data_IF_804890366104
#
_entry.id   IF_804890366104
#
_cell.length_a   1.000
_cell.length_b   1.000
_cell.length_c   1.000
_cell.angle_alpha   90.00
_cell.angle_beta   90.00
_cell.angle_gamma   90.00
#
_symmetry.space_group_name_H-M   'P 1'
#
loop_
_entity.id
_entity.type
_entity.pdbx_description
1 polymer ?
#
# COMPACT_ATOMS: atom_id res chain seq x y z
N UNK A 1 -5.54 -57.86 12.97
CA UNK A 1 -6.39 -56.97 12.28
C UNK A 1 -7.24 -56.42 13.26
N UNK A 2 -6.38 -55.03 13.85
CA UNK A 2 -6.89 -54.12 15.02
C UNK A 2 -7.81 -52.91 13.88
N UNK A 3 -9.22 -53.37 14.54
CA UNK A 3 -10.21 -52.34 14.13
C UNK A 3 -10.19 -51.09 15.70
N UNK A 4 -9.15 -50.13 15.46
CA UNK A 4 -9.10 -48.61 16.15
C UNK A 4 -10.51 -47.95 15.85
N UNK A 5 -11.47 -48.27 16.89
CA UNK A 5 -12.62 -47.36 16.73
C UNK A 5 -12.44 -45.81 16.39
N UNK A 6 -12.73 -45.55 15.19
CA UNK A 6 -12.76 -44.19 14.21
C UNK A 6 -13.87 -43.40 15.52
N UNK A 7 -13.23 -42.39 16.18
CA UNK A 7 -14.33 -41.56 17.50
C UNK A 7 -15.37 -40.83 16.19
N UNK A 8 -16.59 -40.59 16.89
CA UNK A 8 -17.64 -40.24 15.70
C UNK A 8 -17.34 -38.56 15.97
N UNK A 9 -16.49 -38.63 15.88
CA UNK A 9 -16.07 -36.49 15.66
C UNK A 9 -15.93 -36.74 14.19
N UNK A 10 -16.10 -35.99 13.44
CA UNK A 10 -15.89 -35.45 12.30
C UNK A 10 -14.93 -34.23 12.20
N UNK A 11 -14.09 -34.26 11.39
CA UNK A 11 -13.28 -33.26 11.19
C UNK A 11 -13.85 -31.80 10.93
N UNK A 12 -14.19 -30.68 11.31
CA UNK A 12 -14.50 -29.09 11.51
C UNK A 12 -13.92 -28.77 10.11
N UNK A 13 -15.46 -27.94 9.67
CA UNK A 13 -14.65 -27.14 8.40
C UNK A 13 -13.77 -26.55 8.52
N UNK A 14 -13.20 -25.54 9.31
CA UNK A 14 -12.09 -25.33 9.08
C UNK A 14 -10.65 -25.94 9.06
N UNK A 15 -11.11 -27.38 9.46
CA UNK A 15 -9.68 -28.63 9.59
C UNK A 15 -9.88 -29.05 8.17
N UNK A 16 -11.14 -29.59 7.31
CA UNK A 16 -11.49 -29.56 5.94
C UNK A 16 -10.74 -28.34 5.20
N UNK A 17 -11.08 -27.42 5.12
CA UNK A 17 -10.54 -26.03 4.35
C UNK A 17 -8.95 -25.84 4.45
N UNK A 18 -8.75 -26.09 6.23
CA UNK A 18 -7.11 -26.77 5.76
C UNK A 18 -6.36 -27.33 5.08
N UNK A 19 -6.90 -28.57 4.85
CA UNK A 19 -6.99 -29.84 4.21
C UNK A 19 -6.68 -29.41 2.73
N UNK A 20 -7.25 -28.59 1.84
CA UNK A 20 -7.15 -28.27 0.97
C UNK A 20 -6.57 -26.92 0.01
N UNK A 21 -5.92 -26.45 1.40
CA UNK A 21 -5.27 -25.86 1.19
C UNK A 21 -3.23 -26.09 1.37
N UNK A 22 -3.21 -26.82 2.27
CA UNK A 22 -2.07 -28.27 2.36
C UNK A 22 -2.55 -29.06 3.61
N UNK A 23 -2.32 -30.49 2.87
CA UNK A 23 -2.84 -31.64 3.68
C UNK A 23 -1.92 -31.58 4.85
N UNK A 24 -0.44 -31.11 4.79
CA UNK A 24 0.69 -31.18 5.98
C UNK A 24 0.15 -30.06 7.29
N UNK A 25 -0.70 -29.52 6.88
CA UNK A 25 -1.46 -28.36 8.38
C UNK A 25 -2.11 -29.38 9.10
N UNK A 26 -2.60 -30.65 8.71
CA UNK A 26 -3.44 -31.97 9.70
C UNK A 26 -2.81 -32.36 10.39
N UNK A 27 -3.12 -32.72 11.23
CA UNK A 27 -1.85 -34.16 12.37
C UNK A 27 -2.68 -35.18 11.85
N UNK A 28 -1.16 -35.92 12.06
CA UNK A 28 -1.42 -36.96 11.22
C UNK A 28 -2.74 -38.02 11.61
N UNK A 29 -3.51 -37.96 12.26
CA UNK A 29 -4.68 -38.48 13.03
C UNK A 29 -5.53 -38.17 12.26
N UNK A 30 -5.32 -36.69 12.30
CA UNK A 30 -6.63 -36.11 10.96
C UNK A 30 -6.33 -36.66 9.60
N UNK A 31 -5.46 -36.69 9.05
CA UNK A 31 -5.28 -37.09 7.90
C UNK A 31 -5.69 -38.67 7.63
N UNK A 32 -4.92 -39.54 8.18
CA UNK A 32 -5.60 -40.45 8.25
C UNK A 32 -7.41 -40.78 8.76
N UNK A 33 -7.58 -40.06 9.20
CA UNK A 33 -9.26 -39.59 9.75
C UNK A 33 -9.79 -38.99 8.06
N UNK A 34 -8.81 -38.20 7.42
CA UNK A 34 -9.77 -38.06 6.12
C UNK A 34 -9.84 -39.17 5.32
N UNK A 35 -9.10 -39.73 5.28
CA UNK A 35 -8.76 -40.74 3.93
C UNK A 35 -9.99 -41.96 4.50
N UNK A 36 -9.99 -41.96 5.81
CA UNK A 36 -10.77 -43.26 6.13
C UNK A 36 -12.32 -42.91 5.80
N UNK A 37 -12.41 -41.62 6.10
CA UNK A 37 -14.67 -41.52 6.52
C UNK A 37 -14.44 -40.56 5.40
N UNK A 38 -15.64 -41.07 4.50
CA UNK A 38 -16.44 -40.67 3.41
C UNK A 38 -16.92 -39.69 3.07
N UNK A 39 -17.39 -39.44 4.36
CA UNK A 39 -18.44 -38.13 4.76
C UNK A 39 -17.21 -37.00 4.54
N UNK A 40 -16.29 -37.28 5.77
CA UNK A 40 -15.41 -35.59 5.40
C UNK A 40 -14.87 -35.62 3.82
N UNK A 41 -14.13 -36.97 3.29
CA UNK A 41 -14.08 -36.74 1.90
C UNK A 41 -14.76 -35.97 0.88
N UNK A 42 -15.86 -36.20 0.75
CA UNK A 42 -17.22 -35.83 0.08
C UNK A 42 -17.21 -34.38 0.11
N UNK A 43 -17.37 -33.79 2.02
CA UNK A 43 -17.23 -32.39 2.34
C UNK A 43 -16.30 -31.66 1.51
N UNK A 44 -14.90 -32.37 1.83
CA UNK A 44 -13.88 -31.99 1.24
C UNK A 44 -13.81 -31.71 -0.44
N UNK A 45 -14.42 -32.58 -0.69
CA UNK A 45 -14.43 -32.47 -2.70
C UNK A 45 -15.69 -31.56 -2.99
N UNK A 46 -16.45 -31.30 -2.19
CA UNK A 46 -17.80 -29.96 -2.62
C UNK A 46 -16.64 -29.03 -1.82
N UNK A 47 -16.20 -28.85 -1.06
CA UNK A 47 -15.67 -27.24 -0.96
C UNK A 47 -14.67 -27.05 -2.08
N UNK A 48 -13.74 -27.98 -2.70
CA UNK A 48 -12.61 -27.74 -3.64
C UNK A 48 -13.45 -27.69 -5.13
N UNK A 49 -14.78 -28.06 -5.49
CA UNK A 49 -15.29 -28.17 -6.25
C UNK A 49 -15.77 -26.33 -6.65
N UNK A 50 -16.34 -26.01 -5.49
CA UNK A 50 -16.83 -24.68 -4.88
C UNK A 50 -15.17 -23.94 -5.57
N UNK A 51 -14.52 -23.84 -4.70
CA UNK A 51 -13.34 -22.52 -4.81
C UNK A 51 -12.94 -22.85 -6.16
N UNK A 52 -12.19 -24.28 -7.20
CA UNK A 52 -12.39 -23.87 -8.37
C UNK A 52 -13.18 -23.69 -9.65
N UNK A 53 -14.29 -23.10 -8.77
CA UNK A 53 -15.44 -22.72 -10.12
C UNK A 53 -15.36 -20.92 -9.25
N UNK A 54 -15.09 -20.49 -8.20
CA UNK A 54 -14.85 -19.05 -8.19
C UNK A 54 -13.22 -18.83 -8.59
N UNK A 55 -12.36 -19.50 -8.78
CA UNK A 55 -11.16 -19.34 -9.05
C UNK A 55 -11.15 -19.60 -10.75
N UNK A 56 -12.21 -20.25 -11.53
CA UNK A 56 -12.46 -19.99 -12.75
C UNK A 56 -13.39 -18.91 -13.14
N UNK A 57 -14.00 -18.33 -12.36
CA UNK A 57 -15.04 -16.41 -12.97
C UNK A 57 -13.80 -15.78 -12.16
N UNK A 58 -13.10 -16.02 -11.15
CA UNK A 58 -11.92 -15.17 -11.23
C UNK A 58 -11.16 -14.98 -12.81
N UNK A 59 -10.61 -16.00 -13.03
CA UNK A 59 -9.59 -16.06 -14.10
C UNK A 59 -10.29 -15.43 -15.52
N UNK A 60 -11.78 -15.68 -15.33
CA UNK A 60 -12.66 -15.24 -16.74
C UNK A 60 -12.95 -13.58 -16.61
N UNK A 61 -12.80 -13.15 -15.15
CA UNK A 61 -13.04 -12.04 -14.87
C UNK A 61 -11.81 -11.24 -15.16
N UNK A 62 -10.32 -11.51 -15.39
CA UNK A 62 -9.39 -10.97 -14.97
C UNK A 62 -8.92 -10.45 -16.89
N UNK A 63 -8.99 -9.11 -17.01
CA UNK A 63 -8.38 -8.43 -18.36
C UNK A 63 -6.96 -9.15 -18.95
N UNK A 64 -6.94 -9.82 -19.84
CA UNK A 64 -5.87 -10.92 -20.19
C UNK A 64 -4.63 -9.60 -20.49
N UNK A 65 -3.98 -9.54 -19.44
CA UNK A 65 -2.36 -8.97 -19.39
C UNK A 65 -2.05 -9.58 -21.01
N UNK A 66 -1.78 -8.64 -21.59
CA UNK A 66 -0.93 -9.20 -23.04
C UNK A 66 0.34 -8.87 -23.18
N UNK A 67 1.28 -8.21 -22.16
CA UNK A 67 2.61 -8.51 -21.57
C UNK A 67 2.80 -8.09 -20.19
N UNK A 68 3.69 -9.29 -19.92
CA UNK A 68 4.68 -9.06 -18.42
C UNK A 68 5.60 -7.59 -18.93
N UNK A 69 5.26 -6.53 -17.98
CA UNK A 69 5.76 -5.17 -18.29
C UNK A 69 7.93 -5.95 -18.16
N UNK A 70 8.55 -5.89 -19.57
CA UNK A 70 9.90 -6.11 -19.49
C UNK A 70 10.75 -4.70 -19.34
N UNK A 71 11.03 -4.35 -17.68
CA UNK A 71 11.59 -3.66 -17.63
C UNK A 71 12.76 -3.32 -18.78
N UNK A 72 13.39 -1.81 -19.46
CA UNK A 72 14.27 -2.13 -20.67
C UNK A 72 15.63 -2.45 -19.58
N UNK A 73 16.50 -3.46 -20.23
CA UNK A 73 17.66 -3.46 -19.81
C UNK A 73 18.76 -1.89 -20.15
N UNK A 74 19.01 -1.33 -18.80
CA UNK A 74 19.64 -0.44 -19.02
C UNK A 74 21.18 -0.87 -19.22
N UNK A 75 21.34 -0.58 -20.90
CA UNK A 75 22.37 -1.08 -21.17
C UNK A 75 23.30 0.39 -20.80
N UNK A 76 24.55 0.36 -19.64
CA UNK A 76 24.98 1.43 -19.63
C UNK A 76 25.26 2.15 -20.70
N UNK A 77 25.61 3.19 -21.21
CA UNK A 77 25.84 4.04 -22.47
C UNK A 77 27.85 3.68 -22.75
N UNK A 78 28.15 3.40 -23.82
CA UNK A 78 29.43 3.49 -23.69
C UNK A 78 30.15 4.28 -23.21
N UNK A 79 29.66 5.60 -22.79
CA UNK A 79 30.24 6.75 -21.78
C UNK A 79 30.80 6.18 -20.86
N UNK A 80 29.48 5.51 -19.79
CA UNK A 80 29.38 5.19 -18.65
C UNK A 80 30.72 4.14 -18.21
N UNK A 81 30.80 3.62 -19.29
CA UNK A 81 31.84 2.28 -19.46
C UNK A 81 33.46 2.75 -19.11
N UNK A 82 33.46 3.94 -20.17
CA UNK A 82 34.59 4.78 -20.47
C UNK A 82 35.01 5.02 -19.10
N UNK A 83 34.04 6.03 -18.60
CA UNK A 83 34.30 6.71 -17.50
C UNK A 83 34.67 6.07 -15.99
N UNK A 84 34.22 4.89 -16.02
CA UNK A 84 34.53 3.54 -14.83
C UNK A 84 36.11 3.05 -15.24
N UNK A 85 36.52 3.21 -16.36
CA UNK A 85 37.71 2.31 -16.45
C UNK A 85 38.96 3.40 -16.06
N UNK A 86 39.12 4.40 -15.96
CA UNK A 86 39.70 5.22 -15.87
C UNK A 86 40.38 5.16 -13.99
N UNK A 87 41.28 5.00 -13.88
CA UNK A 87 41.77 4.61 -12.21
C UNK A 87 41.20 6.00 -11.25
N UNK A 88 40.93 5.55 -9.92
CA UNK A 88 39.94 6.37 -9.12
C UNK A 88 40.79 7.55 -8.80
N UNK A 89 42.16 7.74 -8.65
CA UNK A 89 42.43 9.01 -8.26
C UNK A 89 42.65 10.30 -9.03
N UNK A 90 42.20 9.51 -10.47
CA UNK A 90 41.67 11.09 -11.91
C UNK A 90 40.39 11.72 -11.22
N UNK A 91 39.98 10.59 -10.94
CA UNK A 91 38.60 11.34 -10.77
C UNK A 91 37.89 12.23 -9.72
N UNK A 92 39.33 12.23 -8.18
CA UNK A 92 39.08 13.42 -6.98
C UNK A 92 39.61 14.75 -7.54
N UNK A 93 41.16 14.32 -8.31
CA UNK A 93 41.93 15.89 -8.50
C UNK A 93 41.48 17.09 -9.35
N UNK A 94 41.02 16.22 -10.73
CA UNK A 94 40.10 17.29 -12.16
C UNK A 94 38.84 17.92 -11.15
N UNK A 95 37.89 17.64 -10.64
CA UNK A 95 36.67 18.50 -10.09
C UNK A 95 37.15 19.45 -9.13
N UNK A 96 38.21 18.65 -7.96
CA UNK A 96 38.99 19.79 -6.76
C UNK A 96 39.68 21.32 -7.51
N UNK A 97 40.32 20.62 -8.65
CA UNK A 97 41.20 21.90 -9.28
C UNK A 97 40.28 22.77 -9.40
N UNK A 98 39.14 22.11 -10.53
CA UNK A 98 38.38 23.13 -11.47
C UNK A 98 37.77 23.75 -10.44
N UNK A 99 37.24 23.43 -9.33
CA UNK A 99 36.27 23.98 -7.93
C UNK A 99 37.47 25.15 -7.29
N UNK A 100 38.60 25.10 -7.15
CA UNK A 100 39.49 25.74 -6.76
C UNK A 100 39.53 26.86 -7.57
N UNK A 101 39.84 26.46 -8.94
CA UNK A 101 40.07 27.51 -10.04
C UNK A 101 38.38 28.76 -10.01
N UNK A 102 37.47 27.60 -10.14
CA UNK A 102 36.66 28.81 -10.36
C UNK A 102 36.43 29.87 -8.52
N UNK A 103 36.44 29.38 -7.58
CA UNK A 103 36.57 29.89 -6.62
C UNK A 103 37.56 31.24 -6.13
N UNK A 104 38.53 31.00 -6.87
CA UNK A 104 39.93 31.99 -6.97
C UNK A 104 39.37 32.52 -8.05
N UNK A 105 38.97 32.54 -9.10
CA UNK A 105 38.33 33.30 -10.38
C UNK A 105 37.29 34.07 -9.92
N UNK A 106 36.15 33.84 -8.43
CA UNK A 106 35.18 34.06 -7.92
C UNK A 106 35.52 35.29 -7.22
N UNK A 107 36.77 35.14 -5.67
CA UNK A 107 36.89 35.77 -5.03
C UNK A 107 38.12 37.01 -5.71
N UNK A 108 39.08 36.94 -7.07
CA UNK A 108 39.52 37.63 -7.35
C UNK A 108 38.83 38.63 -8.44
N UNK A 109 37.74 38.29 -9.06
CA UNK A 109 36.64 39.16 -9.78
C UNK A 109 35.60 39.59 -9.17
N UNK A 110 35.29 39.02 -8.01
CA UNK A 110 34.24 40.04 -7.05
C UNK A 110 34.61 40.38 -5.15
N UNK A 111 35.75 41.69 -5.34
CA UNK A 111 35.79 42.14 -3.91
C UNK A 111 34.70 42.48 -3.63
N UNK A 112 33.69 41.91 -2.29
CA UNK A 112 32.78 42.40 -1.23
C UNK A 112 31.24 41.93 -2.34
N UNK A 113 31.02 40.90 -1.75
CA UNK A 113 29.16 40.43 -1.73
C UNK A 113 28.91 39.87 -0.67
N UNK A 114 28.61 39.69 0.30
CA UNK A 114 28.94 39.11 1.65
C UNK A 114 27.90 37.71 0.81
N UNK A 115 28.56 36.60 1.58
CA UNK A 115 27.97 35.47 1.73
C UNK A 115 27.13 35.15 2.49
N UNK A 116 26.16 35.28 2.63
CA UNK A 116 25.14 35.03 3.31
C UNK A 116 25.33 33.22 2.80
N UNK A 117 25.79 32.76 3.55
CA UNK A 117 25.73 31.49 3.73
C UNK A 117 24.42 31.23 4.34
N UNK A 118 23.89 30.72 3.63
CA UNK A 118 22.03 29.87 3.72
C UNK A 118 22.53 28.78 4.11
N UNK A 119 23.06 28.47 5.64
CA UNK A 119 22.39 27.65 6.55
C UNK A 119 21.09 27.53 6.21
N UNK A 120 20.39 26.06 6.02
CA UNK A 120 19.40 25.96 5.95
C UNK A 120 18.35 26.17 7.47
N UNK A 121 18.03 27.04 7.77
CA UNK A 121 17.64 27.57 8.90
C UNK A 121 16.32 26.82 8.94
N UNK A 122 15.90 26.05 9.85
CA UNK A 122 14.76 25.04 9.93
C UNK A 122 13.55 26.39 10.52
N UNK A 123 12.49 26.24 9.03
CA UNK A 123 11.43 27.01 9.05
C UNK A 123 10.95 26.99 10.45
N UNK A 124 10.84 27.94 11.32
CA UNK A 124 9.64 28.17 12.42
C UNK A 124 8.91 28.61 12.32
N UNK A 125 7.97 27.54 11.76
CA UNK A 125 6.33 27.87 11.34
C UNK A 125 5.75 28.82 12.71
N UNK A 126 5.58 30.07 12.07
CA UNK A 126 5.04 31.46 13.18
C UNK A 126 3.86 30.78 13.33
N UNK A 127 3.21 30.31 14.39
CA UNK A 127 1.85 30.02 15.18
C UNK A 127 1.28 31.05 14.57
N UNK A 128 1.67 31.88 14.69
CA UNK A 128 0.27 33.13 14.22
C UNK A 128 -0.25 33.07 12.38
N UNK A 129 0.64 32.41 11.59
CA UNK A 129 0.41 32.03 9.99
C UNK A 129 -0.41 30.87 10.11
N UNK A 130 0.21 30.11 10.99
CA UNK A 130 -0.87 28.40 11.12
C UNK A 130 -2.30 28.82 11.63
N UNK A 131 -2.81 29.78 12.45
CA UNK A 131 -4.10 30.21 13.06
C UNK A 131 -4.90 31.04 11.59
N UNK A 132 -4.24 32.09 11.14
CA UNK A 132 -4.21 32.32 9.98
C UNK A 132 -4.40 31.59 8.73
N UNK A 133 -4.06 30.54 8.65
CA UNK A 133 -4.32 29.02 7.28
C UNK A 133 -5.27 28.58 7.74
N UNK A 134 -5.70 28.13 9.09
CA UNK A 134 -6.42 27.41 9.54
C UNK A 134 -8.01 28.04 9.45
N UNK A 135 -7.47 29.58 9.98
CA UNK A 135 -9.10 30.25 9.53
C UNK A 135 -9.69 30.78 8.37
N UNK A 136 -8.72 30.33 7.31
CA UNK A 136 -9.14 29.87 5.86
C UNK A 136 -9.27 29.52 5.11
N UNK A 137 -9.09 27.99 5.66
CA UNK A 137 -9.11 26.81 5.84
C UNK A 137 -10.89 26.24 6.07
N UNK A 138 -11.55 27.11 7.37
CA UNK A 138 -12.58 27.21 7.19
C UNK A 138 -13.58 27.96 6.71
N UNK A 139 -13.12 29.15 6.32
CA UNK A 139 -14.19 30.23 5.23
C UNK A 139 -14.17 29.46 3.77
N UNK A 140 -12.87 28.76 3.28
CA UNK A 140 -13.03 27.58 2.07
C UNK A 140 -12.35 26.68 2.43
N UNK A 141 -12.96 25.30 2.29
CA UNK A 141 -12.26 24.40 2.75
C UNK A 141 -11.48 23.61 1.55
N UNK A 142 -11.69 24.15 0.53
CA UNK A 142 -10.89 23.38 -0.78
C UNK A 142 -10.47 25.05 -1.42
N UNK A 143 -9.25 24.53 -0.89
CA UNK A 143 -7.77 25.30 -1.43
C UNK A 143 -7.99 25.23 -3.12
N UNK A 144 -7.35 26.70 -3.44
CA UNK A 144 -7.86 26.66 -4.63
C UNK A 144 -7.37 25.76 -6.43
N UNK A 145 -6.32 25.20 -5.68
CA UNK A 145 -5.48 23.86 -6.56
C UNK A 145 -6.19 22.79 -6.65
N UNK A 146 -7.01 22.62 -5.35
CA UNK A 146 -8.09 21.39 -5.18
C UNK A 146 -9.64 21.59 -6.33
N UNK A 147 -9.91 23.40 -6.08
CA UNK A 147 -10.96 23.29 -6.74
C UNK A 147 -10.78 23.32 -8.36
N UNK A 148 -9.87 22.93 -9.43
CA UNK A 148 -9.79 22.64 -10.52
C UNK A 148 -10.14 20.84 -10.82
N UNK A 149 -9.65 20.33 -9.60
CA UNK A 149 -9.79 18.82 -9.44
C UNK A 149 -11.41 18.57 -9.50
N UNK A 150 -12.38 19.20 -8.73
CA UNK A 150 -13.47 18.76 -8.75
C UNK A 150 -14.47 19.25 -9.95
N UNK A 151 -13.41 20.27 -10.93
CA UNK A 151 -14.28 20.69 -12.28
C UNK A 151 -14.16 19.74 -13.18
N UNK A 152 -13.12 18.67 -13.14
CA UNK A 152 -12.85 17.46 -13.82
C UNK A 152 -14.14 16.24 -13.90
N UNK A 153 -14.62 16.49 -12.43
CA UNK A 153 -15.71 15.64 -11.99
C UNK A 153 -17.01 16.34 -12.19
N UNK A 154 -17.77 16.28 -13.07
CA UNK A 154 -18.97 16.70 -13.22
C UNK A 154 -19.82 15.34 -12.52
N UNK A 155 -19.64 15.26 -11.01
CA UNK A 155 -20.17 14.32 -10.47
C UNK A 155 -21.45 15.34 -9.81
N UNK A 156 -22.83 14.58 -10.37
CA UNK A 156 -23.86 14.83 -10.37
C UNK A 156 -24.11 14.15 -8.80
N UNK A 157 -23.85 15.43 -8.37
CA UNK A 157 -24.20 14.73 -6.10
C UNK A 157 -25.60 14.07 -6.58
N UNK A 158 -25.98 13.06 -6.77
CA UNK A 158 -27.48 12.79 -6.88
C UNK A 158 -27.20 11.88 -5.55
N UNK A 159 -28.66 11.81 -4.83
CA UNK A 159 -28.65 11.28 -3.48
C UNK A 159 -27.85 9.63 -3.68
N UNK A 160 -28.47 9.28 -4.60
CA UNK A 160 -27.98 7.66 -5.10
C UNK A 160 -26.22 8.18 -4.98
N UNK A 161 -25.49 8.65 -5.48
CA UNK A 161 -24.04 8.79 -4.98
C UNK A 161 -24.20 9.16 -3.45
N UNK A 162 -24.32 9.90 -2.54
CA UNK A 162 -24.22 10.57 -1.33
C UNK A 162 -24.31 9.33 -0.23
N UNK A 163 -25.47 8.43 -1.18
CA UNK A 163 -25.47 6.44 -0.52
C UNK A 163 -24.27 5.28 -0.38
N UNK A 164 -23.75 5.64 -1.61
CA UNK A 164 -22.29 5.31 -2.06
C UNK A 164 -20.95 5.63 -1.21
N UNK A 165 -21.27 6.72 -1.26
CA UNK A 165 -20.02 7.31 -0.32
C UNK A 165 -19.88 6.64 1.23
N UNK A 166 -20.92 6.92 1.79
CA UNK A 166 -21.83 6.84 3.46
C UNK A 166 -23.13 5.68 3.01
N UNK A 167 -21.96 4.36 3.06
CA UNK A 167 -22.82 2.96 3.11
C UNK A 167 -23.80 3.10 4.32
N UNK A 168 -25.18 3.37 4.42
CA UNK A 168 -26.09 3.33 5.60
C UNK A 168 -25.65 1.67 5.80
N UNK A 169 -24.93 1.80 7.60
CA UNK A 169 -24.88 0.52 8.32
C UNK A 169 -25.90 0.17 8.66
N UNK A 170 -27.09 -0.68 7.84
CA UNK A 170 -27.79 -1.43 8.38
C UNK A 170 -27.29 -2.49 8.98
N UNK A 171 -27.18 -2.48 10.08
CA UNK A 171 -26.66 -3.74 11.02
C UNK A 171 -24.94 -4.01 11.44
N UNK A 172 -24.81 -2.37 11.58
CA UNK A 172 -23.35 -2.89 12.88
C UNK A 172 -23.84 -3.38 13.80
N UNK A 173 -23.60 -4.51 14.69
CA UNK A 173 -23.42 -5.29 15.70
C UNK A 173 -23.11 -3.93 17.20
N UNK A 174 -22.30 -3.24 16.67
CA UNK A 174 -21.62 -2.08 17.77
C UNK A 174 -22.80 -1.04 17.97
N UNK A 175 -23.83 -1.05 17.26
CA UNK A 175 -24.88 -0.15 17.80
C UNK A 175 -25.72 -0.37 19.38
N UNK A 176 -26.00 -1.65 19.53
CA UNK A 176 -26.13 -2.18 20.80
C UNK A 176 -25.58 -1.78 22.16
N UNK A 177 -24.50 -1.00 22.08
CA UNK A 177 -24.18 -0.90 23.15
C UNK A 177 -24.83 0.55 23.79
N UNK A 178 -25.54 0.42 25.14
CA UNK A 178 -26.74 1.53 25.66
C UNK A 178 -25.24 2.31 26.28
N UNK A 179 -25.03 3.15 25.50
CA UNK A 179 -23.90 4.58 26.07
C UNK A 179 -25.13 5.40 26.66
N UNK A 180 -24.44 5.91 27.93
CA UNK A 180 -25.07 6.24 28.97
C UNK A 180 -25.17 7.89 28.16
N UNK A 181 -26.40 8.34 28.31
CA UNK A 181 -27.00 9.66 27.93
C UNK A 181 -26.50 10.59 28.78
N UNK A 182 -25.56 11.57 28.50
CA UNK A 182 -25.00 12.33 29.05
C UNK A 182 -26.20 13.36 30.03
N UNK A 183 -25.49 12.82 31.29
CA UNK A 183 -25.95 14.29 32.50
C UNK A 183 -25.50 15.30 32.23
N UNK A 184 -26.32 16.36 32.02
CA UNK A 184 -25.63 17.95 31.88
C UNK A 184 -25.49 18.17 33.54
N UNK A 185 -24.36 18.60 33.83
CA UNK A 185 -24.13 19.23 35.48
C UNK A 185 -23.77 20.99 34.98
N UNK A 186 -24.65 21.43 35.80
CA UNK A 186 -25.18 22.81 35.77
C UNK A 186 -24.04 23.24 36.67
#
# INVERSE_FOLDING_TARGET
>A
MNLTAIPNEHLTEAQILQAIVDLSDLSDDQQVHLTACPVCVAEKDRLDRMLLQIGNMAKASVPSVVSRPVLPDRYPGFLQRWFFEVRPFVRIAVPALLVLVIITVALVLKPGQDMHTAFVEEQMIDPEQLLIDIDRLIENPLPQGLQALVSFAEIDSDEDFMEYIVPVIENDPLSNIPGKKGENIC
#
